data_IF_334760176987
#
_entry.id   IF_334760176987
#
_cell.length_a   1.000
_cell.length_b   1.000
_cell.length_c   1.000
_cell.angle_alpha   90.00
_cell.angle_beta   90.00
_cell.angle_gamma   90.00
#
_symmetry.space_group_name_H-M   'P 1'
#
loop_
_entity.id
_entity.type
_entity.pdbx_description
1 polymer ?
#
# COMPACT_ATOMS: atom_id res chain seq x y z
N UNK A 1 4.97 12.23 -9.40
CA UNK A 1 4.11 11.51 -10.62
C UNK A 1 3.62 10.08 -10.28
N UNK A 2 2.19 9.79 -9.90
CA UNK A 2 1.80 8.16 -9.53
C UNK A 2 1.01 7.47 -10.83
N UNK A 3 2.49 7.29 -11.45
CA UNK A 3 2.34 6.02 -12.52
C UNK A 3 1.24 5.45 -11.81
N UNK A 4 -0.40 5.32 -12.19
CA UNK A 4 -1.49 4.69 -12.36
C UNK A 4 -1.82 3.86 -13.93
N UNK A 5 -1.37 2.66 -13.98
CA UNK A 5 -1.81 2.00 -15.26
C UNK A 5 -3.40 1.30 -14.87
N UNK A 6 -4.50 1.78 -15.59
CA UNK A 6 -5.39 1.14 -15.63
C UNK A 6 -6.02 0.67 -16.80
N UNK A 7 -5.95 -0.11 -17.51
CA UNK A 7 -6.37 -1.05 -18.74
C UNK A 7 -7.90 -0.40 -18.28
N UNK A 8 -8.87 0.24 -19.22
CA UNK A 8 -9.96 0.89 -19.02
C UNK A 8 -10.74 0.40 -20.40
N UNK A 9 -11.97 -0.22 -20.43
CA UNK A 9 -12.52 -0.02 -21.39
C UNK A 9 -13.13 1.38 -21.43
N UNK A 10 -13.21 1.87 -22.51
CA UNK A 10 -14.15 3.32 -22.55
C UNK A 10 -15.18 3.08 -23.29
N UNK A 11 -15.44 2.48 -24.24
CA UNK A 11 -17.18 2.57 -24.43
C UNK A 11 -17.03 1.23 -25.29
N UNK A 12 -18.59 0.54 -25.27
CA UNK A 12 -19.19 -0.17 -25.76
C UNK A 12 -20.21 0.15 -26.76
N UNK A 13 -20.35 0.02 -28.37
CA UNK A 13 -21.47 0.91 -28.64
C UNK A 13 -21.80 0.02 -29.41
N UNK A 14 -23.35 -0.45 -30.14
CA UNK A 14 -23.88 -1.20 -30.91
C UNK A 14 -24.45 -0.27 -32.41
N UNK A 15 -24.70 -0.31 -33.34
CA UNK A 15 -25.38 -0.28 -34.56
C UNK A 15 -25.67 -0.92 -35.18
N UNK A 16 -27.48 -0.87 -35.28
CA UNK A 16 -27.81 -1.58 -36.52
C UNK A 16 -27.66 -1.28 -37.93
N UNK A 17 -27.10 -1.70 -38.77
CA UNK A 17 -27.29 -1.23 -40.40
C UNK A 17 -28.22 -2.51 -41.33
N UNK A 18 -29.21 -2.14 -40.88
CA UNK A 18 -29.95 -3.61 -41.79
C UNK A 18 -30.17 -4.68 -41.16
N UNK A 19 -29.82 -5.98 -42.24
CA UNK A 19 -29.03 -7.14 -41.43
C UNK A 19 -27.93 -7.29 -40.68
N UNK A 20 -27.29 -6.24 -41.00
CA UNK A 20 -25.96 -6.13 -39.99
C UNK A 20 -25.81 -6.05 -38.53
N UNK A 21 -25.13 -6.17 -37.38
CA UNK A 21 -24.96 -5.75 -36.19
C UNK A 21 -23.24 -4.97 -36.21
N UNK A 22 -22.87 -3.77 -36.42
CA UNK A 22 -21.64 -3.35 -35.76
C UNK A 22 -21.45 -3.24 -34.47
N UNK A 23 -20.67 -3.85 -33.87
CA UNK A 23 -19.98 -3.73 -32.47
C UNK A 23 -18.48 -3.14 -32.78
N UNK A 24 -18.74 -1.83 -32.09
CA UNK A 24 -17.39 -1.36 -31.96
C UNK A 24 -17.11 -0.79 -30.40
N UNK A 25 -16.00 -1.05 -30.50
CA UNK A 25 -15.24 -1.02 -28.65
C UNK A 25 -14.00 -0.54 -28.65
N UNK A 26 -13.41 0.16 -27.77
CA UNK A 26 -12.55 0.98 -27.62
C UNK A 26 -11.51 0.45 -26.53
N UNK A 27 -10.25 0.53 -26.62
CA UNK A 27 -9.85 0.07 -24.81
C UNK A 27 -8.94 1.30 -25.28
N UNK A 28 -8.49 1.31 -23.96
CA UNK A 28 -7.27 2.32 -23.64
C UNK A 28 -5.98 1.48 -22.67
N UNK A 29 -4.93 1.39 -23.21
CA UNK A 29 -3.71 0.61 -22.39
C UNK A 29 -2.90 1.62 -22.41
N UNK A 30 -1.68 2.04 -21.61
CA UNK A 30 -0.46 2.78 -21.64
C UNK A 30 -0.62 3.72 -22.68
N UNK A 31 -1.57 4.98 -22.57
CA UNK A 31 -2.21 5.87 -23.51
C UNK A 31 -2.31 5.70 -24.74
N UNK A 32 -2.59 4.37 -25.13
CA UNK A 32 -2.68 4.07 -26.29
C UNK A 32 -4.12 3.35 -26.80
N UNK A 33 -4.85 4.79 -27.52
CA UNK A 33 -6.57 3.85 -27.73
C UNK A 33 -6.47 3.30 -28.93
N UNK A 34 -7.32 1.82 -28.86
CA UNK A 34 -7.52 1.03 -30.07
C UNK A 34 -8.57 0.87 -30.02
N UNK A 35 -9.16 1.36 -31.54
CA UNK A 35 -11.04 1.00 -31.68
C UNK A 35 -10.80 -0.09 -32.82
N UNK A 36 -11.61 -0.90 -32.15
CA UNK A 36 -12.14 -1.99 -33.36
C UNK A 36 -13.47 -1.88 -33.54
N UNK A 37 -13.88 -2.34 -35.15
CA UNK A 37 -15.01 -2.83 -35.38
C UNK A 37 -15.47 -4.05 -36.09
N UNK A 38 -16.35 -4.42 -35.53
CA UNK A 38 -16.45 -5.80 -35.84
C UNK A 38 -18.01 -5.98 -36.58
N UNK A 39 -18.19 -6.72 -38.02
CA UNK A 39 -19.39 -6.89 -38.74
C UNK A 39 -20.03 -8.36 -38.44
N UNK A 40 -21.15 -8.30 -37.79
CA UNK A 40 -22.13 -9.82 -38.10
C UNK A 40 -23.24 -10.05 -38.27
N UNK A 41 -23.30 -10.55 -39.72
CA UNK A 41 -24.58 -11.17 -40.39
C UNK A 41 -25.82 -11.97 -39.46
N UNK A 42 -26.83 -11.21 -39.37
CA UNK A 42 -27.48 -12.08 -38.24
C UNK A 42 -28.45 -12.92 -38.73
N UNK A 43 -27.58 -14.22 -37.80
CA UNK A 43 -28.35 -15.38 -36.91
C UNK A 43 -28.16 -15.31 -35.72
N UNK A 44 -29.31 -14.97 -34.71
CA UNK A 44 -29.01 -15.09 -33.17
C UNK A 44 -28.18 -16.22 -32.75
N UNK A 45 -27.81 -17.08 -33.35
CA UNK A 45 -26.85 -17.91 -33.24
C UNK A 45 -25.19 -17.16 -33.29
N UNK A 46 -25.03 -16.66 -34.16
CA UNK A 46 -23.61 -16.05 -34.34
C UNK A 46 -23.66 -14.97 -33.22
N UNK A 47 -24.60 -14.38 -33.21
CA UNK A 47 -24.18 -13.14 -32.17
C UNK A 47 -24.17 -13.77 -30.62
N UNK A 48 -24.45 -15.22 -30.19
CA UNK A 48 -24.57 -15.43 -28.88
C UNK A 48 -23.00 -16.39 -29.27
N UNK A 49 -22.76 -16.91 -30.35
CA UNK A 49 -21.06 -17.17 -30.52
C UNK A 49 -20.21 -15.68 -30.17
N UNK A 50 -20.64 -15.07 -31.29
CA UNK A 50 -19.57 -13.76 -31.17
C UNK A 50 -19.76 -13.43 -29.12
N UNK A 51 -20.63 -13.73 -28.49
CA UNK A 51 -20.75 -12.88 -27.62
C UNK A 51 -19.85 -13.92 -26.47
N UNK A 52 -19.67 -14.96 -26.27
CA UNK A 52 -19.37 -15.99 -25.71
C UNK A 52 -17.70 -16.15 -26.46
N UNK A 53 -17.68 -15.84 -27.86
CA UNK A 53 -15.70 -15.55 -27.87
C UNK A 53 -15.37 -14.15 -27.48
N UNK A 54 -16.10 -12.90 -27.58
CA UNK A 54 -15.72 -11.91 -26.46
C UNK A 54 -15.51 -12.30 -25.14
N UNK A 55 -16.79 -12.80 -24.82
CA UNK A 55 -16.33 -13.49 -22.62
C UNK A 55 -15.18 -14.43 -22.48
N UNK A 56 -15.44 -15.47 -24.00
CA UNK A 56 -14.08 -16.45 -23.75
C UNK A 56 -12.82 -15.23 -24.14
N UNK A 57 -12.94 -14.61 -25.06
CA UNK A 57 -11.68 -13.72 -24.92
C UNK A 57 -11.31 -12.72 -24.27
N UNK A 58 -12.41 -12.09 -23.56
CA UNK A 58 -12.22 -11.45 -22.10
C UNK A 58 -11.51 -12.40 -21.36
N UNK A 59 -12.22 -13.72 -21.09
CA UNK A 59 -11.48 -14.47 -20.11
C UNK A 59 -9.93 -15.43 -20.47
N UNK A 60 -9.96 -15.21 -21.80
CA UNK A 60 -8.69 -15.73 -22.44
C UNK A 60 -7.83 -15.28 -23.00
N UNK A 61 -7.82 -13.46 -22.80
CA UNK A 61 -7.33 -12.54 -23.12
C UNK A 61 -6.73 -12.49 -20.66
N UNK A 62 -6.47 -13.30 -20.99
CA UNK A 62 -5.30 -13.85 -19.77
C UNK A 62 -4.61 -12.43 -19.44
N UNK A 63 -4.69 -11.56 -19.47
CA UNK A 63 -3.94 -10.66 -18.77
C UNK A 63 -4.14 -10.79 -17.18
N UNK A 64 -2.83 -12.00 -16.62
CA UNK A 64 -2.94 -12.24 -15.61
C UNK A 64 -2.79 -10.88 -14.78
N UNK A 65 -3.78 -11.10 -13.61
CA UNK A 65 -3.70 -10.25 -12.57
C UNK A 65 -3.87 -8.63 -13.03
N UNK A 66 -4.96 -8.54 -12.33
CA UNK A 66 -4.99 -6.61 -11.44
C UNK A 66 -4.04 -6.94 -10.83
N UNK A 67 -2.84 -6.52 -11.01
CA UNK A 67 -1.83 -6.45 -10.12
C UNK A 67 -2.01 -5.14 -9.65
N UNK A 68 -2.26 -4.60 -8.22
CA UNK A 68 -2.16 -3.12 -7.91
C UNK A 68 -0.56 -3.01 -7.97
N UNK A 69 0.13 -2.69 -8.35
CA UNK A 69 1.55 -2.22 -7.93
C UNK A 69 1.48 -0.89 -7.17
N UNK A 70 0.89 -0.96 -5.86
CA UNK A 70 1.24 0.33 -5.37
C UNK A 70 2.80 0.12 -4.70
N UNK A 71 3.80 0.30 -5.54
CA UNK A 71 5.25 0.54 -5.09
C UNK A 71 5.47 2.39 -4.26
N UNK A 72 4.91 2.49 -3.38
CA UNK A 72 5.49 4.31 -2.74
C UNK A 72 6.91 3.71 -2.21
N UNK A 73 7.80 4.58 -2.15
CA UNK A 73 9.09 4.97 -1.40
C UNK A 73 8.13 6.17 -0.38
N UNK A 74 8.57 6.45 0.76
CA UNK A 74 7.88 7.30 1.95
C UNK A 74 8.81 7.12 2.82
N UNK A 75 8.94 8.21 3.30
CA UNK A 75 9.87 8.46 4.85
C UNK A 75 8.95 8.07 5.90
N UNK A 76 9.47 7.34 6.01
CA UNK A 76 9.04 6.77 7.43
C UNK A 76 9.60 7.22 8.75
N UNK A 77 7.63 7.83 9.35
CA UNK A 77 7.87 8.20 10.81
C UNK A 77 6.91 7.34 11.81
N UNK A 78 7.87 6.62 12.82
CA UNK A 78 7.72 5.53 13.44
C UNK A 78 6.66 6.07 15.09
N UNK A 79 5.38 5.85 15.87
CA UNK A 79 5.55 6.73 16.88
C UNK A 79 4.89 5.57 18.11
N UNK A 80 5.78 5.19 19.32
CA UNK A 80 5.15 4.62 20.20
C UNK A 80 4.44 5.02 21.13
N UNK A 81 3.12 5.26 21.23
CA UNK A 81 2.00 5.98 22.16
C UNK A 81 1.33 5.43 22.56
N UNK A 82 0.56 5.30 23.78
CA UNK A 82 -0.11 4.83 24.66
C UNK A 82 -1.64 5.83 25.03
N UNK A 83 -2.04 5.97 24.01
CA UNK A 83 -3.16 6.67 23.73
C UNK A 83 -4.39 5.60 23.60
N UNK A 84 -5.97 6.21 24.18
CA UNK A 84 -6.79 5.54 23.93
C UNK A 84 -7.42 5.87 22.77
N UNK A 85 -6.79 6.78 22.15
CA UNK A 85 -7.22 7.48 20.71
C UNK A 85 -7.28 6.11 19.71
N UNK A 86 -8.05 5.22 20.33
CA UNK A 86 -8.54 4.79 18.84
C UNK A 86 -8.57 5.22 17.68
N UNK A 87 -8.88 6.62 17.61
CA UNK A 87 -9.55 7.29 16.49
C UNK A 87 -8.81 8.76 15.89
N UNK A 88 -7.58 8.96 16.82
CA UNK A 88 -7.25 10.62 16.62
C UNK A 88 -8.14 11.76 17.08
N UNK A 89 -8.74 11.09 18.32
CA UNK A 89 -10.02 11.83 19.08
C UNK A 89 -9.40 12.11 20.56
N UNK A 90 -8.53 12.18 20.70
CA UNK A 90 -8.19 12.33 22.47
C UNK A 90 -7.67 13.54 22.73
N UNK A 91 -8.79 14.71 22.98
CA UNK A 91 -8.29 16.02 23.49
C UNK A 91 -7.30 16.37 24.35
N UNK A 92 -6.85 14.99 25.14
CA UNK A 92 -5.84 15.03 26.39
C UNK A 92 -4.25 14.98 25.50
N UNK A 93 -4.75 14.35 24.19
CA UNK A 93 -3.23 14.39 23.15
C UNK A 93 -3.03 14.99 22.41
N UNK A 94 -2.92 16.85 22.64
CA UNK A 94 -2.50 17.41 21.62
C UNK A 94 -1.10 17.29 20.97
N UNK A 95 -0.08 16.79 21.31
CA UNK A 95 0.81 16.58 20.43
C UNK A 95 1.28 15.94 19.86
N UNK A 96 0.78 14.22 20.04
CA UNK A 96 0.53 13.12 19.12
C UNK A 96 -0.38 14.12 17.93
N UNK A 97 -1.12 14.47 18.21
CA UNK A 97 -1.93 14.88 16.98
C UNK A 97 -1.89 16.12 16.45
N UNK A 98 -0.91 16.58 16.66
CA UNK A 98 -0.07 17.89 16.27
C UNK A 98 0.87 17.26 15.21
N UNK A 99 1.74 16.52 15.28
CA UNK A 99 2.71 15.73 14.80
C UNK A 99 1.63 14.87 13.94
N UNK A 100 0.57 14.57 14.20
CA UNK A 100 -0.15 13.45 12.93
C UNK A 100 -0.62 14.20 12.05
N UNK A 101 -1.13 15.47 12.36
CA UNK A 101 -1.38 16.38 11.48
C UNK A 101 -0.64 16.66 10.38
N UNK A 102 0.67 17.02 10.81
CA UNK A 102 1.85 17.57 10.55
C UNK A 102 2.33 16.73 9.21
N UNK A 103 2.41 15.54 9.61
CA UNK A 103 2.40 14.35 9.09
C UNK A 103 1.65 14.23 7.53
N UNK A 104 0.35 14.68 8.21
CA UNK A 104 -1.18 14.37 6.88
C UNK A 104 -0.91 15.49 5.73
N UNK A 105 -0.39 16.30 5.87
CA UNK A 105 -0.20 17.44 5.00
C UNK A 105 0.82 17.07 4.39
N UNK A 106 1.73 16.23 4.59
CA UNK A 106 3.22 15.83 3.76
C UNK A 106 3.13 14.81 2.82
N UNK A 107 3.28 14.97 1.70
CA UNK A 107 2.73 14.04 0.31
C UNK A 107 3.82 12.97 0.66
N UNK A 108 4.57 12.51 1.06
CA UNK A 108 6.29 11.79 0.72
C UNK A 108 6.14 11.44 2.21
N UNK A 109 5.79 11.61 3.28
CA UNK A 109 5.74 11.10 4.66
C UNK A 109 4.63 10.09 5.09
N UNK A 110 4.89 9.09 5.45
CA UNK A 110 3.90 8.66 6.63
C UNK A 110 3.99 8.68 7.45
N UNK A 111 3.20 8.26 8.72
CA UNK A 111 3.31 7.89 10.17
C UNK A 111 2.66 6.58 10.79
N UNK A 112 3.09 5.67 10.95
CA UNK A 112 2.87 4.65 11.76
C UNK A 112 2.94 4.62 13.00
N UNK A 113 2.00 4.78 13.85
CA UNK A 113 1.39 4.56 15.33
C UNK A 113 1.49 3.25 15.82
N UNK A 114 2.61 2.82 16.75
CA UNK A 114 2.24 1.50 17.87
C UNK A 114 1.56 2.16 19.11
N UNK A 115 0.47 1.06 19.10
CA UNK A 115 -0.48 2.42 20.52
C UNK A 115 0.08 0.68 21.44
N UNK A 116 0.63 1.53 22.66
CA UNK A 116 1.01 0.72 23.67
C UNK A 116 0.05 0.01 24.47
N UNK A 117 -1.07 0.63 24.30
CA UNK A 117 -2.07 0.35 25.62
C UNK A 117 -3.03 -0.77 25.03
N UNK A 118 -2.53 -1.39 23.23
CA UNK A 118 -3.18 -2.46 22.91
C UNK A 118 -2.20 -2.39 21.72
N UNK A 119 -0.76 -3.22 21.78
CA UNK A 119 -0.06 -3.39 21.08
C UNK A 119 -0.33 -4.20 19.93
N UNK A 120 0.15 -4.15 18.68
CA UNK A 120 0.09 -4.82 17.78
C UNK A 120 0.51 -5.95 17.64
N UNK A 121 0.59 -7.25 17.23
CA UNK A 121 0.53 -8.46 17.16
C UNK A 121 2.40 -8.73 16.56
N UNK A 122 2.89 -8.97 17.51
CA UNK A 122 4.87 -8.96 16.68
C UNK A 122 5.76 -7.75 17.29
N UNK A 123 4.80 -6.80 18.00
CA UNK A 123 4.90 -5.05 17.77
C UNK A 123 6.60 -5.69 18.89
N UNK A 124 6.89 -6.51 20.58
CA UNK A 124 8.01 -6.72 21.15
C UNK A 124 8.73 -7.21 20.07
N UNK A 125 8.87 -7.85 18.96
CA UNK A 125 9.93 -8.35 17.92
C UNK A 125 10.49 -6.64 17.26
N UNK A 126 9.52 -5.99 17.07
CA UNK A 126 9.42 -4.76 16.34
C UNK A 126 10.25 -3.97 17.19
N UNK A 127 10.17 -3.84 18.30
CA UNK A 127 10.49 -2.83 19.11
C UNK A 127 12.16 -3.08 19.53
N UNK A 128 12.99 -4.48 19.24
CA UNK A 128 14.10 -4.53 19.68
C UNK A 128 14.91 -3.76 18.52
N UNK A 129 14.32 -3.64 17.17
CA UNK A 129 15.15 -2.84 16.49
C UNK A 129 14.88 -1.82 16.35
N UNK A 130 14.57 -0.81 16.83
CA UNK A 130 14.93 0.74 17.22
C UNK A 130 15.97 1.00 17.85
N UNK A 131 16.81 2.07 17.02
CA UNK A 131 17.56 2.55 17.80
C UNK A 131 18.06 3.81 17.88
N UNK A 132 18.63 3.96 19.26
CA UNK A 132 19.29 5.38 20.19
C UNK A 132 18.30 5.51 21.20
N UNK A 133 17.26 4.99 21.12
CA UNK A 133 16.42 5.25 22.92
C UNK A 133 16.77 3.79 23.44
N UNK A 134 17.24 4.05 24.97
CA UNK A 134 17.41 3.67 25.79
C UNK A 134 16.49 2.36 26.85
N UNK A 135 15.05 2.67 26.26
CA UNK A 135 13.89 1.82 26.59
C UNK A 135 12.82 2.37 25.60
N UNK A 136 11.90 1.22 25.50
CA UNK A 136 10.74 1.39 25.12
C UNK A 136 9.49 2.65 25.73
N UNK A 137 9.92 3.49 25.15
CA UNK A 137 8.86 4.60 26.80
C UNK A 137 7.94 5.55 25.51
N UNK A 138 6.76 5.33 26.13
CA UNK A 138 5.44 6.35 25.60
C UNK A 138 6.28 7.60 25.31
N UNK A 139 5.64 7.76 23.89
CA UNK A 139 5.66 9.06 23.00
C UNK A 139 7.41 9.19 22.81
N UNK A 140 7.79 7.95 22.52
CA UNK A 140 8.78 8.07 21.20
C UNK A 140 8.72 8.18 19.86
N UNK A 141 9.36 8.80 19.09
CA UNK A 141 9.22 9.29 18.15
C UNK A 141 10.69 8.32 16.96
N UNK A 142 10.76 8.30 15.91
CA UNK A 142 10.96 7.13 15.33
C UNK A 142 11.34 7.95 13.81
N UNK A 143 12.20 8.44 13.06
CA UNK A 143 12.99 8.62 11.71
C UNK A 143 13.31 7.37 10.99
N UNK A 144 12.87 6.61 10.09
CA UNK A 144 14.30 5.22 9.37
C UNK A 144 14.70 4.70 10.56
N UNK A 145 13.90 3.95 11.56
CA UNK A 145 14.18 3.70 12.99
C UNK A 145 15.28 4.07 14.15
N UNK A 146 15.74 4.84 13.41
CA UNK A 146 16.51 5.80 14.65
C UNK A 146 15.52 7.05 15.49
N UNK A 147 15.61 6.62 16.57
CA UNK A 147 15.56 7.31 17.58
C UNK A 147 15.62 8.90 17.46
N UNK A 148 14.97 10.02 17.39
CA UNK A 148 14.69 11.29 17.00
C UNK A 148 15.08 12.05 18.93
N UNK A 149 13.17 12.03 19.12
CA UNK A 149 13.36 12.38 20.34
C UNK A 149 12.06 11.59 20.83
N UNK A 150 12.07 12.54 22.41
CA UNK A 150 10.84 12.15 23.57
C UNK A 150 9.07 12.90 23.40
N UNK A 151 8.32 13.24 22.91
CA UNK A 151 7.45 14.52 23.39
C UNK A 151 6.99 14.78 24.41
N UNK A 152 7.44 13.77 25.68
CA UNK A 152 6.87 13.95 27.06
C UNK A 152 8.30 14.97 27.36
N UNK A 153 9.52 15.11 26.77
CA UNK A 153 11.01 15.76 27.14
C UNK A 153 11.21 16.79 25.80
N UNK A 154 10.53 16.41 25.10
CA UNK A 154 10.56 17.72 23.75
C UNK A 154 9.55 18.19 22.93
N UNK A 155 9.57 19.24 23.02
CA UNK A 155 8.40 20.05 22.33
C UNK A 155 7.87 19.76 20.55
N UNK A 156 6.70 19.38 20.42
CA UNK A 156 6.52 18.84 19.26
C UNK A 156 7.23 20.09 17.58
N UNK A 157 6.69 21.20 18.41
CA UNK A 157 7.64 21.90 17.42
C UNK A 157 8.76 21.92 17.09
N UNK A 158 9.73 21.44 18.20
CA UNK A 158 11.35 21.31 17.97
C UNK A 158 11.53 19.84 17.36
N UNK A 159 10.14 18.88 17.10
CA UNK A 159 10.46 17.37 17.07
C UNK A 159 10.37 17.57 15.51
N UNK A 160 9.23 18.45 14.96
CA UNK A 160 9.07 18.75 13.50
C UNK A 160 10.39 19.12 13.21
N UNK A 161 10.61 20.33 13.60
CA UNK A 161 11.36 20.91 13.07
C UNK A 161 13.10 19.73 12.77
N UNK A 162 13.34 19.16 13.70
CA UNK A 162 14.13 17.94 13.88
C UNK A 162 14.03 17.10 12.33
N UNK A 163 13.05 16.63 11.86
CA UNK A 163 12.31 15.44 11.40
C UNK A 163 12.27 16.85 9.94
N UNK A 164 12.02 17.76 9.62
CA UNK A 164 12.27 18.41 8.44
C UNK A 164 13.26 18.67 8.02
N UNK A 165 14.26 18.91 9.03
CA UNK A 165 15.67 19.21 8.40
C UNK A 165 16.77 17.48 7.89
N UNK A 166 16.00 16.86 8.25
CA UNK A 166 16.72 15.66 7.98
C UNK A 166 16.51 15.36 6.29
N UNK A 167 17.54 14.97 5.87
CA UNK A 167 17.38 14.50 4.42
C UNK A 167 16.89 13.28 4.10
N UNK A 168 15.98 13.25 3.01
CA UNK A 168 15.08 12.31 2.71
C UNK A 168 15.62 11.81 1.97
N UNK A 169 15.88 10.53 2.48
CA UNK A 169 16.88 9.56 1.48
C UNK A 169 15.95 8.77 0.69
N UNK A 170 16.64 9.01 -0.52
CA UNK A 170 16.46 8.36 -1.80
C UNK A 170 16.72 6.79 -1.60
N UNK A 171 15.79 5.76 -1.01
CA UNK A 171 16.11 4.52 -0.88
C UNK A 171 16.70 3.69 -1.70
N UNK A 172 17.74 3.57 -2.26
CA UNK A 172 17.97 2.79 -3.85
C UNK A 172 17.59 1.35 -4.08
N UNK A 173 17.24 0.46 -2.99
CA UNK A 173 16.95 -0.75 -2.88
C UNK A 173 15.96 -1.09 -3.61
N UNK A 174 15.89 -2.40 -3.94
CA UNK A 174 15.10 -3.27 -4.88
C UNK A 174 14.16 -4.03 -4.99
N UNK A 175 14.04 -3.66 -3.17
CA UNK A 175 12.51 -4.41 -2.58
C UNK A 175 11.13 -4.37 -3.62
N UNK A 176 10.21 -4.70 -3.16
CA UNK A 176 9.13 -4.83 -3.65
C UNK A 176 8.14 -5.76 -3.62
N UNK A 177 6.80 -4.91 -3.17
CA UNK A 177 5.65 -4.85 -2.46
C UNK A 177 4.56 -5.13 -3.25
N UNK A 178 3.30 -5.82 -3.78
CA UNK A 178 2.77 -5.80 -4.73
C UNK A 178 1.36 -6.69 -4.34
N UNK A 179 0.46 -6.66 -4.87
CA UNK A 179 -1.19 -7.05 -4.79
C UNK A 179 -1.45 -7.41 -5.99
N UNK A 180 -1.91 -8.78 -5.50
CA UNK A 180 -1.90 -9.31 -6.50
C UNK A 180 -3.37 -10.05 -6.41
N UNK A 181 -4.43 -9.48 -7.43
CA UNK A 181 -5.54 -10.51 -7.53
C UNK A 181 -5.67 -11.83 -7.49
N UNK A 182 -6.30 -12.70 -6.62
CA UNK A 182 -5.94 -13.79 -6.74
C UNK A 182 -7.40 -14.99 -7.89
N UNK A 183 -8.47 -13.78 -8.03
CA UNK A 183 -9.48 -14.13 -8.91
C UNK A 183 -10.10 -12.75 -9.89
N UNK A 184 -10.67 -13.40 -10.85
CA UNK A 184 -11.07 -12.08 -12.17
C UNK A 184 -11.54 -11.25 -11.56
N UNK A 185 -12.52 -11.34 -10.81
CA UNK A 185 -13.66 -9.86 -10.19
C UNK A 185 -12.38 -9.06 -9.13
N UNK A 186 -11.04 -9.32 -8.83
CA UNK A 186 -10.42 -8.82 -7.78
C UNK A 186 -11.17 -8.70 -6.62
N UNK A 187 -11.86 -9.82 -6.18
CA UNK A 187 -12.47 -9.81 -4.84
C UNK A 187 -11.91 -9.90 -3.56
N UNK A 188 -10.44 -10.38 -4.19
CA UNK A 188 -9.36 -11.25 -2.95
C UNK A 188 -8.23 -10.98 -3.72
N UNK A 189 -7.12 -10.95 -2.83
CA UNK A 189 -6.02 -10.52 -3.18
C UNK A 189 -4.86 -11.77 -2.23
N UNK A 190 -3.75 -11.47 -2.97
CA UNK A 190 -2.47 -12.12 -2.34
C UNK A 190 -1.67 -10.72 -1.82
N UNK A 191 -0.89 -10.71 -0.73
CA UNK A 191 0.09 -9.84 -0.71
C UNK A 191 1.46 -10.63 -1.61
N UNK A 192 2.46 -10.21 -2.16
CA UNK A 192 4.12 -10.17 -2.62
C UNK A 192 4.73 -9.02 -2.12
N UNK A 193 6.28 -9.99 -1.80
CA UNK A 193 7.10 -9.69 -1.17
C UNK A 193 8.24 -9.97 -2.25
N UNK A 194 9.24 -9.49 -2.86
CA UNK A 194 10.50 -10.40 -3.74
C UNK A 194 11.16 -8.78 -3.75
N UNK A 195 12.71 -9.54 -3.78
CA UNK A 195 13.82 -8.90 -3.86
C UNK A 195 14.71 -9.25 -4.71
N UNK A 196 15.59 -8.69 -5.45
CA UNK A 196 16.33 -9.24 -6.86
C UNK A 196 17.30 -9.76 -5.95
N UNK A 197 17.77 -9.54 -4.79
CA UNK A 197 19.19 -10.43 -3.86
C UNK A 197 18.40 -10.57 -2.92
N UNK A 198 18.06 -12.14 -2.90
CA UNK A 198 16.42 -12.85 -1.86
C UNK A 198 17.17 -13.09 -0.97
N UNK A 199 18.98 -12.44 -0.49
CA UNK A 199 20.21 -12.96 1.24
C UNK A 199 20.84 -11.76 1.51
N UNK A 200 20.53 -10.85 2.26
CA UNK A 200 21.35 -9.60 2.55
C UNK A 200 21.66 -10.53 4.63
N UNK A 201 22.47 -10.70 4.83
CA UNK A 201 22.42 -11.63 5.85
C UNK A 201 22.74 -10.53 6.95
N UNK A 202 22.95 -9.49 6.42
CA UNK A 202 23.27 -8.54 7.56
C UNK A 202 21.90 -7.48 7.53
N UNK A 203 20.72 -7.86 7.29
CA UNK A 203 19.56 -7.18 6.79
C UNK A 203 18.77 -7.85 8.06
N UNK A 204 17.68 -6.81 8.54
CA UNK A 204 16.21 -7.35 9.13
C UNK A 204 15.55 -7.24 7.79
N UNK A 205 14.37 -7.92 8.00
CA UNK A 205 12.90 -7.38 7.79
C UNK A 205 12.49 -7.49 8.37
N UNK A 206 11.24 -6.34 7.84
CA UNK A 206 10.17 -5.84 8.73
C UNK A 206 8.81 -6.19 8.01
N UNK A 207 7.68 -6.60 7.92
CA UNK A 207 6.65 -6.64 7.42
C UNK A 207 5.25 -6.06 8.47
N UNK A 208 5.11 -5.10 7.82
CA UNK A 208 3.82 -4.21 8.63
C UNK A 208 2.24 -4.01 8.02
N UNK A 209 1.25 -4.72 9.07
CA UNK A 209 0.31 -4.15 8.41
C UNK A 209 -0.21 -3.27 9.46
N UNK A 210 -1.38 -2.17 9.00
CA UNK A 210 -1.47 -1.03 9.90
C UNK A 210 -3.36 -0.48 8.67
N UNK A 211 -3.90 0.27 9.32
CA UNK A 211 -4.81 0.75 9.08
C UNK A 211 -5.18 2.05 9.05
N UNK A 212 -5.54 2.92 7.99
CA UNK A 212 -5.68 4.50 7.88
C UNK A 212 -6.62 5.19 9.20
N UNK A 213 -6.12 5.78 9.64
CA UNK A 213 -7.19 6.57 10.41
C UNK A 213 -7.16 7.96 9.99
N UNK A 214 -6.43 8.25 9.30
CA UNK A 214 -6.73 9.93 8.72
C UNK A 214 -5.43 9.35 7.60
N UNK A 215 -5.29 10.34 6.40
CA UNK A 215 -4.28 10.83 5.31
C UNK A 215 -2.97 10.44 5.94
N UNK A 216 -1.85 9.46 5.47
CA UNK A 216 -0.68 9.09 5.63
C UNK A 216 -0.20 8.84 6.92
N UNK A 217 -1.67 8.42 8.26
CA UNK A 217 -1.27 8.18 9.31
C UNK A 217 -2.29 6.97 10.04
N UNK A 218 -1.32 6.11 10.03
CA UNK A 218 -1.65 4.79 10.03
C UNK A 218 -1.61 4.06 11.37
N UNK A 219 -2.41 3.53 12.09
CA UNK A 219 -2.62 2.59 13.10
C UNK A 219 -2.01 1.22 12.53
N UNK A 220 -0.63 0.53 13.35
CA UNK A 220 -0.35 -0.26 12.75
C UNK A 220 -1.07 -1.53 14.12
N UNK A 221 -1.39 -2.66 13.17
CA UNK A 221 -1.88 -3.79 13.44
C UNK A 221 -1.49 -4.98 14.09
N UNK A 222 -0.39 -5.35 13.26
CA UNK A 222 0.60 -6.90 13.07
C UNK A 222 1.82 -5.91 12.50
N UNK A 223 3.04 -6.71 12.98
CA UNK A 223 4.11 -6.35 12.50
C UNK A 223 4.91 -7.96 12.41
N UNK A 224 5.75 -8.70 11.58
CA UNK A 224 6.43 -10.02 11.44
C UNK A 224 8.12 -9.09 11.47
N UNK A 225 8.73 -9.83 11.89
CA UNK A 225 10.42 -9.60 11.96
C UNK A 225 11.06 -10.68 11.74
N UNK A 226 11.66 -10.79 10.60
CA UNK A 226 12.87 -12.16 9.98
C UNK A 226 14.04 -11.47 9.31
N UNK A 227 15.48 -12.46 9.32
CA UNK A 227 16.43 -11.86 8.78
C UNK A 227 16.21 -13.16 7.74
N UNK A 228 14.80 -13.35 7.45
CA UNK A 228 15.32 -13.54 5.52
C UNK A 228 13.59 -13.43 5.37
N UNK A 229 13.21 -13.09 4.75
CA UNK A 229 11.39 -12.19 4.06
C UNK A 229 11.00 -13.53 3.87
N UNK A 230 12.01 -14.69 3.03
CA UNK A 230 11.04 -15.73 2.18
C UNK A 230 10.44 -16.64 3.25
N UNK A 231 10.91 -16.34 4.76
CA UNK A 231 10.23 -17.31 6.02
C UNK A 231 8.69 -16.46 6.79
N UNK A 232 8.65 -15.16 5.84
CA UNK A 232 7.95 -14.49 6.56
C UNK A 232 6.20 -15.27 5.99
N UNK A 233 5.23 -15.36 7.13
CA UNK A 233 3.63 -15.28 6.74
C UNK A 233 3.30 -14.33 6.20
N UNK A 234 3.36 -14.19 4.92
CA UNK A 234 3.33 -13.04 3.84
C UNK A 234 1.25 -12.82 3.74
N UNK A 235 0.50 -12.34 4.01
CA UNK A 235 -0.51 -12.14 4.08
C UNK A 235 -1.00 -12.66 2.82
N UNK A 236 -2.14 -13.82 2.91
CA UNK A 236 -3.12 -14.29 1.70
C UNK A 236 -4.37 -14.12 1.94
N UNK A 237 -5.45 -14.43 0.39
CA UNK A 237 -7.16 -14.72 0.84
C UNK A 237 -7.33 -12.98 0.82
N UNK A 238 -6.78 -12.32 1.07
CA UNK A 238 -7.20 -10.51 1.53
C UNK A 238 -8.39 -10.19 0.77
N UNK A 239 -9.50 -10.28 1.49
CA UNK A 239 -10.84 -9.56 0.82
C UNK A 239 -10.81 -7.79 0.37
N UNK A 240 -11.31 -7.66 -0.95
CA UNK A 240 -10.89 -6.54 -1.80
C UNK A 240 -11.95 -5.27 -0.57
N UNK A 241 -12.66 -5.71 0.17
CA UNK A 241 -13.71 -4.86 1.23
C UNK A 241 -12.28 -4.22 2.11
N UNK A 242 -11.60 -5.16 2.73
CA UNK A 242 -10.79 -4.99 3.76
C UNK A 242 -9.69 -4.21 3.65
N UNK A 243 -9.02 -4.20 2.06
CA UNK A 243 -7.66 -3.34 1.49
C UNK A 243 -8.73 -1.71 1.54
N UNK A 244 -9.41 -0.96 1.83
CA UNK A 244 -10.02 0.00 1.88
C UNK A 244 -9.80 0.74 3.13
N UNK A 245 -9.22 -0.06 3.96
CA UNK A 245 -8.91 1.10 5.36
C UNK A 245 -7.40 0.33 5.87
N UNK A 246 -7.37 -1.06 5.18
CA UNK A 246 -6.20 -1.82 5.53
C UNK A 246 -4.82 -1.89 4.58
N UNK A 247 -3.73 -1.48 5.00
CA UNK A 247 -2.42 -1.05 4.13
C UNK A 247 -1.21 -2.15 4.69
N UNK A 248 -0.32 -2.12 3.90
CA UNK A 248 1.26 -3.25 3.99
C UNK A 248 2.61 -1.90 4.00
N UNK A 249 3.25 -2.18 4.45
CA UNK A 249 4.92 -1.73 4.80
C UNK A 249 6.08 -2.76 4.93
N UNK A 250 6.51 -2.97 4.26
CA UNK A 250 7.86 -3.46 4.04
C UNK A 250 8.78 -2.99 3.95
N UNK A 251 9.54 -2.99 5.04
CA UNK A 251 11.18 -2.61 5.65
C UNK A 251 12.19 -2.92 5.15
N UNK A 252 13.54 -3.24 4.92
CA UNK A 252 14.78 -3.53 4.94
C UNK A 252 15.62 -2.76 5.73
N UNK A 253 16.44 -3.33 7.05
CA UNK A 253 16.58 -2.78 7.84
C UNK A 253 18.33 -3.30 8.17
N UNK A 254 19.33 -2.57 7.96
CA UNK A 254 20.50 -2.90 7.88
C UNK A 254 21.53 -1.86 9.46
N UNK A 255 22.13 -2.21 10.06
CA UNK A 255 23.00 -1.67 11.03
C UNK A 255 21.80 -0.58 11.86
N UNK A 256 20.93 -0.81 11.95
CA UNK A 256 19.59 -0.23 12.74
C UNK A 256 19.04 0.90 12.02
N UNK A 257 19.24 1.05 10.75
CA UNK A 257 18.54 1.99 10.05
C UNK A 257 17.83 1.39 8.48
N UNK A 258 16.87 2.10 8.25
CA UNK A 258 16.01 1.52 7.03
C UNK A 258 16.95 2.42 5.98
N UNK A 259 17.37 0.67 5.18
CA UNK A 259 18.23 0.82 3.86
C UNK A 259 16.81 0.99 2.80
N UNK A 260 16.19 -0.17 2.71
CA UNK A 260 14.91 -0.06 1.67
C UNK A 260 13.31 -0.04 2.14
N UNK A 261 12.51 0.43 1.68
CA UNK A 261 11.27 0.31 2.38
C UNK A 261 9.84 0.54 1.16
N UNK A 262 9.12 -0.02 1.24
CA UNK A 262 7.96 -0.10 0.10
C UNK A 262 6.24 -0.14 1.05
N UNK A 263 5.75 1.19 0.41
CA UNK A 263 4.02 0.67 0.92
C UNK A 263 3.07 1.22 0.30
N UNK A 264 2.14 0.05 0.15
CA UNK A 264 0.97 0.26 0.09
C UNK A 264 -0.21 0.46 0.99
N UNK A 265 -0.37 1.74 0.69
CA UNK A 265 -1.59 2.45 1.01
C UNK A 265 -2.80 1.62 1.08
N UNK A 266 -3.61 1.87 2.24
CA UNK A 266 -5.35 1.50 1.69
C UNK A 266 -5.83 2.05 0.32
N UNK A 267 -6.61 1.11 -0.48
CA UNK A 267 -7.09 1.18 -1.74
C UNK A 267 -8.60 1.92 -1.25
N UNK A 268 -8.09 3.99 -1.26
CA UNK A 268 -9.40 4.25 -1.49
C UNK A 268 -10.24 4.64 -2.70
N UNK A 269 -11.54 4.04 -2.20
CA UNK A 269 -12.73 3.74 -2.96
C UNK A 269 -12.76 5.30 -4.06
N UNK A 270 -12.31 4.68 -5.70
CA UNK A 270 -12.82 5.58 -6.44
C UNK A 270 -14.35 6.05 -6.62
N UNK A 271 -14.63 7.07 -5.76
CA UNK A 271 -16.03 7.20 -5.83
C UNK A 271 -16.00 7.73 -7.53
N UNK A 272 -17.15 6.78 -8.12
CA UNK A 272 -17.17 6.62 -9.93
C UNK A 272 -18.25 7.71 -9.95
#
# INVERSE_FOLDING_TARGET
>A
MRNRVVGKIDFIRWSVHGENVALTYSFVCEGRKTEEVIFVRSTAVLVLVAALTLLLLALSSCAKWILIVVDGKVYPIEVEETSNASELKDPTNQDFMELANWCAEQEDVVMFWYDLADPPVGFHDRATLFVGATDVIDKNVYVNNVFIANYEDTAIDEIISIISEQPREDFPGELKLRLVATDLSATVYDLFVDEVKAKDATAKYVLVEFEEVQSNVYKVTKVQVSENFENMDVPKNIPASELNTKGFAFFKIRDGEVVDNRVIEPLKKVQR
#
